data_IF_112207916511
#
_entry.id   IF_112207916511
#
_cell.length_a   1.000
_cell.length_b   1.000
_cell.length_c   1.000
_cell.angle_alpha   90.00
_cell.angle_beta   90.00
_cell.angle_gamma   90.00
#
_symmetry.space_group_name_H-M   'P 1'
#
loop_
_entity.id
_entity.type
_entity.pdbx_description
1 polymer ?
#
# COMPACT_ATOMS: atom_id res chain seq x y z
N UNK A 1 -17.14 -23.09 -9.38
CA UNK A 1 -16.53 -23.86 -8.36
C UNK A 1 -15.42 -22.52 -7.17
N UNK A 2 -14.79 -22.23 -7.39
CA UNK A 2 -13.75 -21.36 -7.12
C UNK A 2 -14.92 -20.14 -6.20
N UNK A 3 -15.19 -19.35 -7.15
CA UNK A 3 -16.40 -18.31 -7.12
C UNK A 3 -17.83 -18.87 -6.12
N UNK A 4 -18.25 -20.21 -6.16
CA UNK A 4 -19.49 -20.53 -5.14
C UNK A 4 -18.36 -21.11 -3.39
N UNK A 5 -17.14 -20.61 -3.29
CA UNK A 5 -16.88 -21.07 -2.20
C UNK A 5 -16.41 -23.19 -1.88
N UNK A 6 -16.71 -23.22 -2.77
CA UNK A 6 -16.14 -24.95 -3.25
C UNK A 6 -14.68 -25.28 -3.15
N UNK A 7 -13.70 -24.04 -3.36
CA UNK A 7 -12.31 -24.31 -4.01
C UNK A 7 -11.95 -23.43 -3.28
N UNK A 8 -10.91 -23.03 -1.86
CA UNK A 8 -10.45 -22.18 -1.02
C UNK A 8 -11.33 -21.18 -0.43
N UNK A 9 -10.62 -20.24 -0.31
CA UNK A 9 -11.61 -19.13 0.76
C UNK A 9 -11.73 -17.85 -0.22
N UNK A 10 -13.48 -17.97 -0.27
CA UNK A 10 -13.79 -16.56 -0.87
C UNK A 10 -14.38 -16.14 0.01
N UNK A 11 -14.46 -14.85 0.88
CA UNK A 11 -14.76 -14.15 1.66
C UNK A 11 -16.27 -13.53 1.25
N UNK A 12 -17.19 -13.93 2.10
CA UNK A 12 -18.96 -13.32 1.95
C UNK A 12 -18.52 -11.93 1.64
N UNK A 13 -19.99 -11.28 1.29
CA UNK A 13 -20.24 -9.83 0.25
C UNK A 13 -20.27 -9.25 1.82
N UNK A 14 -20.25 -9.08 2.94
CA UNK A 14 -20.55 -9.00 4.19
C UNK A 14 -19.12 -8.47 4.86
N UNK A 15 -18.15 -9.22 4.57
CA UNK A 15 -16.61 -9.19 4.70
C UNK A 15 -16.02 -8.11 3.83
N UNK A 16 -15.92 -8.25 2.79
CA UNK A 16 -16.16 -7.57 1.29
C UNK A 16 -16.34 -6.11 1.53
N UNK A 17 -17.22 -5.58 2.27
CA UNK A 17 -18.34 -3.99 2.43
C UNK A 17 -17.60 -4.13 3.20
N UNK A 18 -17.04 -4.76 4.27
CA UNK A 18 -16.42 -4.08 5.32
C UNK A 18 -15.19 -5.14 5.86
N UNK A 19 -14.26 -4.63 4.98
CA UNK A 19 -12.52 -5.19 5.20
C UNK A 19 -12.15 -4.95 6.64
N UNK A 20 -11.87 -6.11 7.51
CA UNK A 20 -11.15 -5.71 8.71
C UNK A 20 -10.33 -5.03 8.54
N UNK A 21 -10.14 -3.36 8.53
CA UNK A 21 -9.04 -2.77 8.52
C UNK A 21 -8.95 -2.00 9.62
N UNK A 22 -7.67 -2.99 11.12
CA UNK A 22 -7.89 -2.31 11.90
C UNK A 22 -6.92 -1.37 12.20
N UNK A 23 -7.27 0.10 12.35
CA UNK A 23 -7.47 1.11 12.22
C UNK A 23 -6.39 1.70 13.57
N UNK A 24 -5.97 2.37 14.28
CA UNK A 24 -5.53 2.85 15.21
C UNK A 24 -6.56 3.90 15.40
N UNK A 25 -7.34 3.95 16.38
CA UNK A 25 -8.16 4.92 17.55
C UNK A 25 -7.35 6.24 17.45
N UNK A 26 -7.38 7.37 16.50
CA UNK A 26 -7.25 8.56 17.15
C UNK A 26 -8.13 9.53 17.93
N UNK A 27 -7.18 9.64 18.98
CA UNK A 27 -7.97 10.47 20.05
C UNK A 27 -7.48 12.27 19.50
N UNK A 28 -8.40 12.77 19.58
CA UNK A 28 -8.61 14.55 19.14
C UNK A 28 -9.55 15.24 20.04
N UNK A 29 -8.21 16.46 20.65
CA UNK A 29 -9.02 17.23 21.46
C UNK A 29 -9.75 18.08 20.47
N UNK A 30 -10.76 18.84 21.59
CA UNK A 30 -12.03 19.60 21.21
C UNK A 30 -11.47 20.80 20.32
N UNK A 31 -10.18 21.10 20.27
CA UNK A 31 -9.70 22.56 19.25
C UNK A 31 -9.04 21.56 18.13
N UNK A 32 -9.17 20.29 17.98
CA UNK A 32 -8.94 19.69 16.63
C UNK A 32 -7.43 19.03 16.54
N UNK A 33 -6.77 19.12 17.90
CA UNK A 33 -5.46 19.05 17.65
C UNK A 33 -5.13 17.17 17.89
N UNK A 34 -4.55 16.30 17.16
CA UNK A 34 -4.55 15.25 17.64
C UNK A 34 -3.52 15.03 18.87
N UNK A 35 -3.72 14.37 19.92
CA UNK A 35 -3.44 14.00 21.29
C UNK A 35 -2.57 13.01 21.02
N UNK A 36 -3.16 11.73 20.10
CA UNK A 36 -2.49 10.69 19.97
C UNK A 36 -3.26 9.55 19.05
N UNK A 37 -2.67 8.72 19.14
CA UNK A 37 -3.37 7.30 18.67
C UNK A 37 -3.51 6.09 19.36
N UNK A 38 -4.57 5.41 19.54
CA UNK A 38 -4.69 3.96 20.11
C UNK A 38 -4.64 2.85 19.67
N UNK A 39 -4.12 1.94 19.55
CA UNK A 39 -4.30 0.21 18.91
C UNK A 39 -4.14 -0.23 19.84
N UNK A 40 -5.06 -1.66 19.34
CA UNK A 40 -5.57 -2.27 20.14
C UNK A 40 -4.75 -3.55 19.19
N UNK A 41 -3.91 -3.80 18.15
CA UNK A 41 -2.96 -4.39 17.38
C UNK A 41 -1.86 -3.42 17.64
N UNK A 42 -0.46 -4.04 17.24
CA UNK A 42 0.87 -3.83 17.48
C UNK A 42 0.75 -2.69 16.14
N UNK A 43 -0.01 -2.57 15.22
CA UNK A 43 0.06 -1.77 14.09
C UNK A 43 -0.56 -0.91 14.33
N UNK A 44 0.25 0.00 13.89
CA UNK A 44 -0.39 1.95 14.43
C UNK A 44 -0.48 2.50 13.26
N UNK A 45 -1.92 1.88 12.43
CA UNK A 45 -2.28 2.26 11.56
C UNK A 45 -3.37 3.41 11.37
N UNK A 46 -3.05 4.69 10.85
CA UNK A 46 -3.91 5.92 10.44
C UNK A 46 -4.55 5.85 9.09
N UNK A 47 -5.46 5.79 9.18
CA UNK A 47 -6.46 5.68 8.25
C UNK A 47 -6.56 7.04 7.51
N UNK A 48 -6.10 7.36 6.09
CA UNK A 48 -6.28 8.57 5.41
C UNK A 48 -7.38 8.66 4.27
N UNK A 49 -7.82 9.23 3.88
CA UNK A 49 -8.59 9.67 2.70
C UNK A 49 -8.00 9.77 1.29
N UNK A 50 -8.75 9.77 0.17
CA UNK A 50 -8.27 9.76 -1.03
C UNK A 50 -7.44 11.12 -1.52
N UNK A 51 -8.43 11.98 -0.78
CA UNK A 51 -8.47 13.35 -0.89
C UNK A 51 -7.31 14.06 -0.44
N UNK A 52 -6.38 13.39 0.93
CA UNK A 52 -5.09 13.11 1.87
C UNK A 52 -4.38 12.90 1.22
N UNK A 53 -4.27 12.05 -0.08
CA UNK A 53 -2.88 11.41 -0.85
C UNK A 53 -2.84 12.57 -1.71
N UNK A 54 -0.89 12.67 -1.89
CA UNK A 54 -0.68 13.06 -2.83
C UNK A 54 -0.29 12.82 -4.37
N UNK A 55 -1.38 13.65 -5.02
CA UNK A 55 -1.44 13.29 -6.54
C UNK A 55 -0.24 12.08 -7.02
N UNK A 56 1.04 12.62 -6.42
CA UNK A 56 2.51 12.11 -6.88
C UNK A 56 2.30 10.41 -6.24
N UNK A 57 1.72 10.32 -5.44
CA UNK A 57 2.02 8.89 -4.94
C UNK A 57 0.67 8.01 -5.57
N UNK A 58 -0.17 8.48 -6.20
CA UNK A 58 -1.19 7.97 -6.75
C UNK A 58 -1.10 7.64 -8.31
N UNK A 59 0.01 8.75 -9.13
CA UNK A 59 0.49 8.59 -10.21
C UNK A 59 1.88 7.40 -10.23
N UNK A 60 2.77 7.60 -9.14
CA UNK A 60 3.85 6.48 -8.97
C UNK A 60 3.15 5.34 -8.73
N UNK A 61 2.19 4.81 -7.81
CA UNK A 61 1.52 3.66 -7.40
C UNK A 61 0.79 3.09 -8.79
N UNK A 62 0.50 3.83 -9.62
CA UNK A 62 -0.50 3.20 -10.99
C UNK A 62 0.58 3.08 -12.06
N UNK A 63 1.52 3.76 -12.28
CA UNK A 63 2.76 4.00 -13.15
C UNK A 63 2.95 2.58 -13.02
N UNK A 64 3.97 2.19 -11.72
CA UNK A 64 4.81 1.61 -11.45
C UNK A 64 3.50 -0.29 -11.43
N UNK A 65 3.03 -0.06 -10.69
CA UNK A 65 2.02 -1.44 -10.07
C UNK A 65 1.03 -1.79 -11.37
N UNK A 66 -0.06 -0.67 -12.20
CA UNK A 66 -0.99 -0.84 -12.58
C UNK A 66 -1.34 0.18 -14.06
N UNK A 67 -0.71 0.02 -14.80
CA UNK A 67 -0.46 1.68 -15.78
C UNK A 67 -2.19 1.89 -16.32
N UNK A 68 -2.61 0.59 -16.49
CA UNK A 68 -4.31 0.07 -16.78
C UNK A 68 -5.34 0.16 -15.79
N UNK A 69 -5.08 0.91 -14.75
CA UNK A 69 -5.62 0.40 -13.98
C UNK A 69 -7.29 1.45 -13.50
N UNK A 70 -7.29 2.13 -14.42
CA UNK A 70 -8.50 2.53 -14.84
C UNK A 70 -9.40 1.82 -15.85
N UNK A 71 -8.85 0.70 -17.06
CA UNK A 71 -8.78 0.38 -17.86
C UNK A 71 -10.02 -1.09 -17.99
N UNK A 72 -9.89 -1.84 -16.81
CA UNK A 72 -10.19 -3.03 -16.23
C UNK A 72 -10.68 -3.06 -15.13
N UNK A 73 -11.36 -4.06 -15.10
CA UNK A 73 -12.33 -4.85 -13.36
C UNK A 73 -11.37 -5.62 -12.83
N UNK A 74 -10.91 -5.32 -11.98
CA UNK A 74 -10.03 -6.20 -11.29
C UNK A 74 -9.06 -7.03 -11.78
N UNK A 75 -8.74 -7.22 -12.99
CA UNK A 75 -8.03 -8.42 -13.89
C UNK A 75 -7.83 -7.84 -15.27
N UNK A 76 -6.31 -7.33 -15.44
CA UNK A 76 -5.79 -6.39 -16.60
C UNK A 76 -5.01 -8.23 -17.64
N UNK A 77 -6.79 -8.64 -18.51
CA UNK A 77 -6.21 -9.90 -19.28
C UNK A 77 -4.88 -9.45 -20.60
N UNK A 78 -4.71 -8.24 -20.66
CA UNK A 78 -3.48 -7.81 -21.65
C UNK A 78 -2.46 -7.69 -20.55
N UNK A 79 -1.79 -7.30 -19.57
CA UNK A 79 -0.98 -7.50 -19.01
C UNK A 79 -0.41 -8.81 -18.46
N UNK A 80 -1.56 -9.30 -18.15
CA UNK A 80 -1.31 -10.98 -17.71
C UNK A 80 -0.96 -11.58 -19.14
N UNK A 81 -1.44 -11.57 -20.25
CA UNK A 81 -1.27 -12.37 -21.45
C UNK A 81 0.18 -11.68 -21.68
N UNK A 82 0.66 -10.65 -21.84
CA UNK A 82 2.07 -9.86 -22.07
C UNK A 82 2.98 -10.59 -21.05
N UNK A 83 2.81 -10.82 -19.60
CA UNK A 83 3.53 -11.56 -18.64
C UNK A 83 4.41 -13.13 -18.92
N UNK A 84 2.68 -13.56 -18.96
CA UNK A 84 3.08 -14.97 -19.68
C UNK A 84 3.67 -14.76 -21.27
N UNK A 85 3.85 -14.58 -21.96
CA UNK A 85 4.06 -14.69 -23.11
C UNK A 85 5.99 -14.24 -23.07
N UNK A 86 6.22 -13.05 -22.32
CA UNK A 86 7.70 -12.50 -22.05
C UNK A 86 8.32 -13.50 -21.09
N UNK A 87 7.90 -13.93 -20.55
CA UNK A 87 8.22 -15.05 -18.93
C UNK A 87 8.51 -16.82 -19.76
N UNK A 88 7.31 -16.91 -20.10
CA UNK A 88 7.27 -18.56 -21.02
C UNK A 88 7.64 -18.78 -22.34
N UNK A 89 7.70 -17.40 -23.47
CA UNK A 89 8.32 -17.77 -24.50
C UNK A 89 9.81 -17.37 -24.54
N UNK A 90 10.19 -15.80 -24.20
CA UNK A 90 11.08 -15.14 -23.91
C UNK A 90 11.88 -15.26 -22.97
N UNK A 91 11.74 -15.87 -22.18
CA UNK A 91 12.30 -16.01 -20.40
C UNK A 91 13.30 -14.92 -20.11
N UNK A 92 11.96 -13.67 -20.27
CA UNK A 92 12.62 -12.66 -19.38
C UNK A 92 12.74 -12.80 -17.83
N UNK A 93 13.75 -12.46 -16.69
CA UNK A 93 13.00 -13.21 -15.82
C UNK A 93 12.54 -11.25 -15.10
N UNK A 94 12.58 -10.05 -15.76
CA UNK A 94 12.43 -9.07 -15.10
C UNK A 94 11.02 -8.36 -16.19
N UNK A 95 10.46 -9.30 -16.74
CA UNK A 95 9.27 -8.77 -17.32
C UNK A 95 8.19 -7.98 -16.10
N UNK A 96 7.35 -7.07 -16.52
CA UNK A 96 6.69 -6.67 -15.01
C UNK A 96 6.01 -7.47 -14.82
N UNK A 97 5.22 -7.14 -13.85
CA UNK A 97 4.34 -7.86 -13.27
C UNK A 97 2.81 -8.15 -13.96
N UNK A 98 2.33 -8.92 -14.00
CA UNK A 98 0.78 -9.18 -14.66
C UNK A 98 -0.14 -9.33 -13.59
N UNK A 99 0.18 -8.46 -12.50
CA UNK A 99 -1.02 -8.77 -11.58
C UNK A 99 -1.67 -7.28 -10.89
N UNK A 100 -2.80 -7.16 -11.10
CA UNK A 100 -2.95 -5.67 -10.85
C UNK A 100 -3.24 -5.21 -8.91
N UNK A 101 -3.22 -3.76 -9.16
CA UNK A 101 -3.12 -3.53 -7.35
C UNK A 101 -4.82 -4.01 -7.02
N UNK A 102 -5.78 -3.91 -7.42
CA UNK A 102 -6.80 -5.02 -6.83
C UNK A 102 -6.60 -6.49 -6.30
N UNK A 103 -5.87 -7.52 -7.39
CA UNK A 103 -5.25 -8.59 -6.88
C UNK A 103 -4.16 -8.30 -5.75
N UNK A 104 -3.32 -7.42 -5.54
CA UNK A 104 -2.26 -7.07 -4.84
C UNK A 104 -2.83 -6.65 -3.04
N UNK A 105 -3.87 -6.45 -3.99
CA UNK A 105 -5.29 -5.93 -2.40
C UNK A 105 -5.78 -7.06 -1.73
N UNK A 106 -6.27 -8.11 -2.84
CA UNK A 106 -7.12 -9.12 -2.35
C UNK A 106 -6.40 -10.30 -1.26
N UNK A 107 -4.55 -10.20 -2.40
CA UNK A 107 -3.86 -10.75 -1.65
C UNK A 107 -3.48 -10.35 -0.74
N UNK A 108 -3.69 -8.92 -0.03
CA UNK A 108 -3.13 -8.31 1.80
C UNK A 108 -4.23 -8.88 2.37
N UNK A 109 -5.12 -8.67 1.87
CA UNK A 109 -6.18 -9.08 2.77
C UNK A 109 -6.82 -10.62 2.90
N UNK A 110 -6.81 -11.53 2.24
CA UNK A 110 -7.58 -12.51 2.23
C UNK A 110 -6.34 -13.78 1.54
N UNK A 111 -5.22 -14.06 1.35
CA UNK A 111 -4.44 -15.03 0.87
C UNK A 111 -3.65 -15.19 2.62
N UNK A 112 -3.20 -16.28 2.71
CA UNK A 112 -2.25 -16.87 3.69
C UNK A 112 -0.97 -16.57 2.67
N UNK A 113 -0.07 -16.28 3.74
CA UNK A 113 1.38 -17.01 3.52
C UNK A 113 1.33 -17.98 2.79
N UNK A 114 1.72 -18.28 1.41
CA UNK A 114 1.77 -19.90 0.91
C UNK A 114 3.57 -20.76 1.60
N UNK A 115 3.28 -21.84 1.95
CA UNK A 115 4.23 -22.44 2.13
C UNK A 115 4.96 -23.03 1.25
N UNK A 116 4.49 -23.02 -0.52
CA UNK A 116 5.18 -23.65 -1.32
C UNK A 116 4.61 -22.89 -2.44
N UNK A 117 5.12 -23.31 -3.86
CA UNK A 117 4.69 -23.08 -5.04
C UNK A 117 3.34 -23.31 -5.58
N UNK A 118 3.06 -24.63 -4.88
CA UNK A 118 1.54 -25.31 -5.55
C UNK A 118 0.24 -24.37 -4.91
N UNK A 119 0.46 -23.79 -3.77
CA UNK A 119 -0.32 -23.10 -2.76
C UNK A 119 -0.25 -22.00 -3.22
N UNK A 120 0.52 -21.26 -3.91
CA UNK A 120 0.80 -20.10 -4.93
C UNK A 120 0.57 -20.25 -5.85
N UNK A 121 0.11 -21.25 -6.67
CA UNK A 121 -0.15 -21.07 -8.10
C UNK A 121 -2.62 -21.32 -7.52
N UNK A 122 -2.70 -21.86 -6.22
CA UNK A 122 -4.03 -22.21 -6.52
C UNK A 122 -4.36 -21.10 -5.69
N UNK A 123 -3.55 -20.12 -5.18
CA UNK A 123 -4.25 -19.06 -5.02
C UNK A 123 -4.79 -17.90 -5.66
N UNK A 124 -4.19 -18.10 -6.35
CA UNK A 124 -3.79 -16.62 -7.85
C UNK A 124 -5.55 -16.77 -8.07
N UNK A 125 -5.82 -17.72 -9.11
CA UNK A 125 -7.76 -18.25 -8.95
C UNK A 125 -8.59 -17.66 -8.31
N UNK A 126 -8.34 -17.76 -6.76
CA UNK A 126 -8.97 -17.46 -5.49
C UNK A 126 -9.12 -15.33 -5.27
N UNK A 127 -7.47 -14.83 -5.65
CA UNK A 127 -7.26 -13.77 -5.85
C UNK A 127 -7.96 -13.02 -6.90
N UNK A 128 -8.15 -13.30 -7.93
CA UNK A 128 -8.68 -12.76 -9.45
C UNK A 128 -9.94 -12.76 -8.84
N UNK A 129 -11.00 -13.54 -8.50
CA UNK A 129 -11.94 -13.61 -7.91
C UNK A 129 -12.74 -12.98 -6.70
N UNK A 130 -12.09 -12.75 -5.81
CA UNK A 130 -11.91 -11.41 -4.78
C UNK A 130 -11.46 -10.26 -5.67
N UNK A 131 -10.81 -9.89 -6.30
CA UNK A 131 -10.41 -8.88 -7.16
C UNK A 131 -11.33 -8.53 -8.08
N UNK A 132 -12.15 -8.75 -8.53
CA UNK A 132 -13.18 -8.93 -9.81
C UNK A 132 -14.61 -8.45 -8.87
N UNK A 133 -14.68 -9.22 -7.00
CA UNK A 133 -15.63 -8.39 -6.48
C UNK A 133 -15.43 -7.30 -6.16
N UNK A 134 -14.11 -6.70 -5.85
CA UNK A 134 -13.78 -5.32 -4.95
C UNK A 134 -13.88 -4.61 -5.50
N UNK A 135 -13.66 -4.45 -6.94
CA UNK A 135 -14.09 -3.35 -8.01
C UNK A 135 -15.56 -3.65 -8.16
N UNK A 136 -16.57 -4.38 -7.35
CA UNK A 136 -18.03 -4.10 -7.46
C UNK A 136 -18.54 -3.47 -6.25
N UNK A 137 -17.42 -3.89 -5.00
CA UNK A 137 -18.39 -2.40 -4.18
C UNK A 137 -17.35 -1.21 -3.95
N UNK A 138 -15.98 -1.32 -4.57
CA UNK A 138 -15.31 -0.19 -4.39
C UNK A 138 -15.05 0.72 -5.72
N UNK A 139 -15.10 2.22 -5.63
CA UNK A 139 -14.69 2.90 -6.69
C UNK A 139 -13.15 2.87 -6.73
N UNK A 140 -12.30 2.57 -8.07
CA UNK A 140 -10.95 2.93 -7.76
C UNK A 140 -10.17 3.89 -7.01
N UNK A 141 -10.72 4.60 -6.45
CA UNK A 141 -9.92 5.65 -5.72
C UNK A 141 -9.98 5.03 -4.19
N UNK A 142 -11.33 4.36 -3.84
CA UNK A 142 -11.08 3.68 -2.78
C UNK A 142 -10.22 2.47 -2.90
N UNK A 143 -10.48 1.84 -3.39
CA UNK A 143 -8.84 0.51 -4.02
C UNK A 143 -7.82 1.28 -3.79
N UNK A 144 -7.39 2.28 -4.74
CA UNK A 144 -6.18 2.70 -3.98
C UNK A 144 -5.64 3.17 -2.53
N UNK A 145 -6.89 3.56 -1.97
CA UNK A 145 -6.94 4.45 -0.70
C UNK A 145 -6.16 3.09 0.50
N UNK A 146 -7.45 1.68 0.13
CA UNK A 146 -7.21 0.63 1.14
C UNK A 146 -5.70 0.04 0.62
N UNK A 147 -4.71 -0.12 -0.48
CA UNK A 147 -4.09 -0.86 -0.67
C UNK A 147 -3.37 0.22 0.20
N UNK A 148 -2.75 1.62 -0.14
CA UNK A 148 -1.86 2.45 0.54
C UNK A 148 -1.88 2.32 2.17
N UNK A 149 -3.33 2.37 2.41
CA UNK A 149 -3.36 2.48 3.97
C UNK A 149 -3.23 0.91 4.71
N UNK A 150 -3.36 0.09 3.81
CA UNK A 150 -3.31 -2.11 4.55
C UNK A 150 -1.46 -1.84 4.22
N UNK A 151 -0.78 -1.69 3.15
CA UNK A 151 0.59 -1.42 3.02
C UNK A 151 1.50 -1.69 4.34
N UNK A 152 2.58 -2.56 4.38
CA UNK A 152 3.43 -2.88 6.01
C UNK A 152 4.52 -2.10 4.87
N UNK A 153 5.09 -0.87 5.59
CA UNK A 153 6.54 -0.34 4.98
C UNK A 153 7.21 -0.81 5.86
N UNK A 154 7.47 -1.31 6.46
CA UNK A 154 8.09 -1.85 7.97
C UNK A 154 8.40 -0.70 9.20
N UNK A 155 9.21 -0.61 9.70
CA UNK A 155 10.02 0.27 11.18
C UNK A 155 8.80 0.18 11.31
N UNK A 156 7.78 -0.53 12.44
CA UNK A 156 6.42 0.01 12.36
C UNK A 156 5.02 1.25 11.36
N UNK A 157 6.16 1.08 10.35
CA UNK A 157 5.32 1.94 9.46
C UNK A 157 4.71 1.00 8.72
N UNK A 158 3.09 1.00 9.06
CA UNK A 158 1.88 0.43 8.54
C UNK A 158 0.73 1.41 8.43
N UNK A 159 0.23 1.00 7.11
CA UNK A 159 -0.06 2.17 6.02
C UNK A 159 0.90 3.86 5.88
N UNK A 160 0.56 4.46 4.71
CA UNK A 160 0.51 5.28 4.12
C UNK A 160 1.40 6.25 4.72
N UNK A 161 0.32 6.81 5.86
CA UNK A 161 0.30 7.72 6.69
C UNK A 161 1.40 7.60 7.58
N UNK A 162 1.73 6.48 8.24
CA UNK A 162 2.45 6.24 9.18
C UNK A 162 4.05 6.33 8.35
N UNK A 163 4.04 5.61 7.00
CA UNK A 163 5.33 5.56 5.92
C UNK A 163 5.90 7.64 5.96
N UNK A 164 5.06 7.66 5.89
CA UNK A 164 5.07 9.19 5.18
C UNK A 164 5.82 10.03 6.02
N UNK A 165 5.13 9.60 8.03
CA UNK A 165 5.87 10.36 8.86
C UNK A 165 7.24 9.63 9.52
N UNK A 166 7.13 8.49 9.41
CA UNK A 166 8.10 7.89 9.64
C UNK A 166 9.69 7.93 8.93
N UNK A 167 9.67 8.16 7.32
CA UNK A 167 10.49 8.36 6.52
C UNK A 167 11.27 9.64 6.16
N UNK A 168 9.87 10.43 6.49
CA UNK A 168 9.82 11.93 5.73
C UNK A 168 9.82 12.97 6.31
N UNK A 169 9.09 12.75 7.59
CA UNK A 169 8.51 13.81 8.84
C UNK A 169 7.32 14.09 8.27
N UNK A 170 6.60 13.86 6.79
CA UNK A 170 5.69 14.59 6.41
C UNK A 170 4.18 13.62 6.47
N UNK A 171 2.78 14.64 6.15
CA UNK A 171 1.81 14.12 5.96
C UNK A 171 1.98 13.33 4.06
N UNK A 172 0.97 12.67 3.69
CA UNK A 172 1.57 11.97 2.56
C UNK A 172 0.62 13.19 1.78
N UNK A 173 -0.37 13.82 1.85
CA UNK A 173 -0.22 15.04 1.00
C UNK A 173 0.59 15.66 0.64
N UNK A 174 1.65 16.30 1.42
CA UNK A 174 2.95 17.05 1.29
C UNK A 174 4.28 15.79 0.63
N UNK A 175 4.09 14.61 0.37
CA UNK A 175 5.21 14.22 -0.06
C UNK A 175 5.33 14.75 -1.70
N UNK A 176 6.79 14.58 -1.51
CA UNK A 176 7.30 15.24 -3.02
C UNK A 176 7.50 13.76 -4.31
N UNK A 177 7.52 14.20 -5.16
CA UNK A 177 7.76 13.20 -6.56
C UNK A 177 8.85 12.12 -5.89
N UNK A 178 9.90 12.61 -5.51
CA UNK A 178 10.71 11.60 -5.19
C UNK A 178 10.96 10.75 -4.10
N UNK A 179 10.34 11.69 -3.15
CA UNK A 179 9.65 10.48 -1.45
C UNK A 179 8.52 9.47 -1.57
N UNK A 180 7.35 9.89 -2.90
CA UNK A 180 6.33 9.36 -3.50
C UNK A 180 6.81 7.93 -3.93
N UNK A 181 7.83 8.27 -4.93
CA UNK A 181 8.20 6.99 -5.67
C UNK A 181 9.17 6.09 -4.88
N UNK A 182 9.70 6.57 -3.48
CA UNK A 182 10.59 6.20 -2.36
C UNK A 182 9.83 5.33 -2.36
N UNK A 183 8.33 5.79 -1.37
CA UNK A 183 7.65 4.44 -1.08
C UNK A 183 6.80 3.77 -1.94
N UNK A 184 6.56 4.34 -2.71
CA UNK A 184 6.23 2.85 -3.89
C UNK A 184 6.80 2.22 -4.19
N UNK A 185 8.32 2.53 -4.18
CA UNK A 185 9.46 1.75 -4.37
C UNK A 185 9.79 0.41 -3.92
N UNK A 186 9.47 0.72 -2.48
CA UNK A 186 9.05 -0.40 -1.19
C UNK A 186 7.88 -1.04 -1.66
N UNK A 187 6.98 -0.74 -2.34
CA UNK A 187 5.93 -1.73 -2.56
C UNK A 187 6.30 -3.06 -3.21
N UNK A 188 7.70 -2.99 -3.69
CA UNK A 188 7.66 -4.71 -4.26
C UNK A 188 8.20 -5.06 -3.59
N UNK A 189 9.15 -4.88 -2.57
CA UNK A 189 9.62 -5.95 -1.81
C UNK A 189 10.24 -4.80 -0.40
N UNK A 190 9.41 -4.38 0.91
CA UNK A 190 10.03 -3.32 1.56
C UNK A 190 11.00 -3.95 2.13
N UNK A 191 11.58 -5.19 2.86
CA UNK A 191 12.74 -5.61 3.25
C UNK A 191 14.21 -5.27 2.33
N UNK A 192 13.66 -5.68 1.29
CA UNK A 192 15.39 -5.18 -0.01
C UNK A 192 14.92 -4.00 -0.15
N UNK A 193 13.92 -3.15 -0.34
CA UNK A 193 13.89 -1.61 -0.53
C UNK A 193 13.95 -0.63 0.49
N UNK A 194 13.97 -1.06 1.91
CA UNK A 194 14.31 -0.06 2.78
C UNK A 194 15.40 0.82 2.88
N UNK A 195 14.58 2.00 2.82
CA UNK A 195 15.76 3.32 2.15
C UNK A 195 16.88 3.97 3.50
N UNK A 196 16.05 3.11 4.94
CA UNK A 196 16.97 3.47 6.00
C UNK A 196 18.36 2.32 5.99
N UNK A 197 17.99 1.10 5.65
CA UNK A 197 19.14 0.07 5.22
C UNK A 197 20.18 0.03 4.26
N UNK A 198 19.46 -0.02 3.35
CA UNK A 198 19.79 -0.08 1.83
C UNK A 198 19.62 1.25 0.88
N UNK A 199 19.84 2.36 1.50
CA UNK A 199 20.23 3.73 0.65
C UNK A 199 20.12 3.32 -0.33
N UNK A 200 21.75 3.11 -1.07
CA UNK A 200 21.46 2.96 -2.60
C UNK A 200 20.64 2.51 -3.79
N UNK A 201 20.47 0.80 -3.49
CA UNK A 201 19.37 0.58 -3.79
C UNK A 201 17.58 0.70 -3.68
N UNK A 202 17.51 1.23 -2.55
CA UNK A 202 16.17 1.90 -2.25
C UNK A 202 15.91 3.07 -3.31
N UNK A 203 17.49 3.83 -3.84
CA UNK A 203 17.63 5.32 -4.94
C UNK A 203 17.53 4.10 -6.04
N UNK A 204 17.67 3.52 -6.49
CA UNK A 204 17.97 2.67 -7.98
C UNK A 204 16.24 2.28 -7.86
N UNK A 205 15.39 1.53 -6.95
CA UNK A 205 14.25 1.21 -7.37
C UNK A 205 13.14 2.25 -7.09
N UNK A 206 13.48 3.57 -6.85
CA UNK A 206 13.14 4.69 -6.70
C UNK A 206 13.72 5.56 -8.37
N UNK A 207 14.62 5.31 -8.55
CA UNK A 207 14.80 5.78 -10.36
C UNK A 207 13.85 4.69 -11.35
N UNK A 208 13.84 3.77 -11.11
CA UNK A 208 12.66 2.88 -11.67
C UNK A 208 11.37 3.29 -11.75
N UNK A 209 10.73 3.46 -10.16
CA UNK A 209 9.42 4.45 -10.06
C UNK A 209 9.51 5.28 -11.29
N UNK A 210 10.07 6.52 -11.08
CA UNK A 210 10.76 7.61 -11.79
C UNK A 210 10.56 7.74 -13.07
N UNK A 211 11.02 6.62 -13.82
CA UNK A 211 11.11 5.87 -15.28
C UNK A 211 9.91 5.22 -15.50
N UNK A 212 8.99 4.78 -14.40
CA UNK A 212 7.43 4.09 -14.61
C UNK A 212 6.44 5.48 -15.15
N UNK A 213 6.94 6.14 -14.05
CA UNK A 213 5.74 7.84 -14.37
C UNK A 213 6.11 8.47 -15.48
N UNK A 214 7.43 8.27 -15.81
CA UNK A 214 7.59 8.64 -17.29
C UNK A 214 7.02 8.55 -18.64
N UNK A 215 7.53 6.99 -18.15
CA UNK A 215 6.36 6.28 -19.49
C UNK A 215 5.24 5.83 -19.41
N UNK A 216 4.64 6.30 -18.59
CA UNK A 216 2.93 6.88 -18.13
C UNK A 216 2.96 8.43 -18.76
N UNK A 217 3.62 9.07 -19.00
CA UNK A 217 3.33 10.08 -19.48
C UNK A 217 3.04 11.32 -18.38
N UNK A 218 3.38 10.88 -16.46
CA UNK A 218 2.98 11.62 -15.74
C UNK A 218 4.58 12.67 -15.48
N UNK A 219 5.61 12.15 -15.66
CA UNK A 219 6.84 13.31 -15.61
C UNK A 219 7.36 13.28 -17.02
N UNK A 220 8.07 14.21 -17.42
CA UNK A 220 8.70 14.59 -18.70
C UNK A 220 10.06 13.88 -18.74
N UNK A 221 10.98 13.60 -19.65
CA UNK A 221 12.32 13.06 -19.78
C UNK A 221 13.29 14.18 -18.63
N UNK A 222 12.87 15.57 -18.81
CA UNK A 222 14.21 16.57 -18.08
C UNK A 222 13.73 16.15 -16.34
N UNK A 223 12.29 16.47 -16.60
CA UNK A 223 11.91 15.99 -14.79
C UNK A 223 12.13 14.74 -14.27
N UNK A 224 12.16 13.97 -15.24
CA UNK A 224 12.93 12.47 -14.32
C UNK A 224 14.18 12.48 -14.24
N UNK A 225 14.66 13.18 -15.19
CA UNK A 225 16.66 12.97 -14.89
C UNK A 225 16.85 14.04 -14.18
N UNK A 226 16.50 14.63 -14.13
CA UNK A 226 16.70 15.76 -12.60
C UNK A 226 15.88 15.31 -11.33
N UNK A 227 14.51 14.20 -11.42
CA UNK A 227 14.64 13.53 -10.04
C UNK A 227 15.53 12.54 -10.13
N UNK A 228 15.89 11.75 -10.80
CA UNK A 228 17.03 10.53 -10.82
C UNK A 228 18.47 11.41 -10.31
N UNK A 229 18.85 12.41 -10.60
CA UNK A 229 19.81 13.04 -9.58
C UNK A 229 19.99 13.34 -8.19
N UNK A 230 18.96 13.64 -7.66
CA UNK A 230 18.90 13.97 -6.37
C UNK A 230 18.97 12.38 -5.20
N UNK A 231 20.22 12.73 -4.57
CA UNK A 231 20.11 11.98 -3.49
C UNK A 231 18.70 11.55 -2.69
N UNK A 232 19.04 10.32 -1.66
CA UNK A 232 17.75 9.92 -1.01
C UNK A 232 18.06 10.11 0.27
N UNK A 233 17.03 11.46 0.96
CA UNK A 233 17.72 11.60 1.79
C UNK A 233 16.50 11.30 2.99
N UNK A 234 16.66 11.06 4.03
CA UNK A 234 15.35 10.44 4.88
C UNK A 234 15.51 11.50 6.00
N UNK A 235 14.31 11.70 6.70
CA UNK A 235 13.81 12.30 7.77
C UNK A 235 13.16 12.06 8.69
N UNK A 236 14.04 11.10 9.21
CA UNK A 236 13.42 9.31 9.82
C UNK A 236 13.09 9.77 11.15
N UNK A 237 12.17 9.19 11.47
CA UNK A 237 11.26 9.67 12.60
C UNK A 237 11.01 8.03 13.26
N UNK A 238 10.99 7.46 14.03
CA UNK A 238 10.32 6.12 14.50
C UNK A 238 8.67 6.64 15.14
N UNK A 239 7.76 6.30 14.04
CA UNK A 239 6.58 6.58 15.60
C UNK A 239 6.74 5.35 16.41
N UNK A 240 6.18 6.01 17.64
CA UNK A 240 6.41 5.02 19.00
C UNK A 240 4.88 5.12 19.07
N UNK A 241 4.06 4.21 20.21
CA UNK A 241 2.98 4.44 21.04
C UNK A 241 2.75 5.50 21.99
N UNK A 242 3.86 5.50 22.48
CA UNK A 242 4.43 6.24 23.56
C UNK A 242 4.29 7.76 22.99
N UNK A 243 4.58 8.04 21.72
CA UNK A 243 4.45 9.69 21.36
C UNK A 243 3.43 10.60 21.17
N UNK A 244 2.97 11.81 21.71
CA UNK A 244 1.89 12.49 21.27
C UNK A 244 1.98 13.31 22.73
N UNK A 245 0.96 14.36 22.85
CA UNK A 245 0.47 14.79 23.91
C UNK A 245 -0.56 14.66 24.54
N UNK A 246 -0.34 14.52 25.74
CA UNK A 246 -1.28 14.01 27.18
C UNK A 246 -1.28 12.41 27.27
N UNK A 247 0.07 11.82 27.43
CA UNK A 247 0.14 10.30 27.52
C UNK A 247 -0.36 9.77 28.52
N UNK A 248 -0.45 10.21 29.71
CA UNK A 248 -1.13 9.81 30.99
C UNK A 248 -2.63 10.08 30.84
N UNK A 249 -3.36 11.05 29.79
CA UNK A 249 -4.59 11.33 30.07
C UNK A 249 -5.29 10.15 29.10
N UNK A 250 -4.34 9.87 27.74
CA UNK A 250 -4.69 9.12 27.17
C UNK A 250 -5.08 7.94 27.66
N UNK A 251 -3.95 7.45 28.26
CA UNK A 251 -4.12 5.59 28.82
C UNK A 251 -5.36 5.95 29.85
N UNK A 252 -5.16 6.80 30.78
CA UNK A 252 -6.38 6.76 31.63
C UNK A 252 -8.06 6.93 30.97
N UNK A 253 -8.08 7.34 29.65
CA UNK A 253 -9.41 7.23 28.79
C UNK A 253 -9.53 5.92 28.37
N UNK A 254 -8.24 5.31 27.71
CA UNK A 254 -7.98 4.09 27.29
C UNK A 254 -8.74 3.14 28.40
N UNK A 255 -8.32 2.77 29.17
CA UNK A 255 -9.47 2.04 30.47
C UNK A 255 -10.36 2.44 30.60
N UNK A 256 -10.88 3.42 30.94
CA UNK A 256 -12.46 3.71 31.03
C UNK A 256 -13.01 3.49 29.65
N UNK A 257 -12.48 3.90 28.75
CA UNK A 257 -13.34 3.27 27.53
C UNK A 257 -13.35 1.28 27.53
N UNK A 258 -12.04 1.09 27.69
CA UNK A 258 -12.43 -0.49 27.53
C UNK A 258 -12.61 -1.40 28.44
N UNK A 259 -13.26 -0.39 29.82
CA UNK A 259 -13.81 -1.00 31.15
C UNK A 259 -15.53 -0.75 30.55
N UNK A 260 -16.06 -0.29 29.56
CA UNK A 260 -17.22 -0.18 29.27
C UNK A 260 -17.12 -1.16 28.40
N UNK A 261 -18.03 -2.07 28.72
CA UNK A 261 -18.33 -3.05 27.94
C UNK A 261 -19.76 -2.55 27.56
N UNK A 262 -20.13 -2.88 26.10
CA UNK A 262 -21.34 -1.95 25.28
C UNK A 262 -22.31 -3.20 25.87
#
# INVERSE_FOLDING_TARGET
AIAKGKIGYVPPVEELENPNLKFATQVISEDGKLLGTWSLSKENRVYVGYEDLSPHLVHALVATEDVRFEDHSGIDARAFMRAVIKRGIFMQKHAGGGSTITQQLAKQFYSPTADNVMERLLQKPIEWVIAVKLERYYTKEEILTMYLNKFDFLNNAVGIKTAAKTYFAKDPKNLKIEEAATLIGMCKNPSLYNPRRFNERSRGRRNTVLDQMRKAGFLTQEECDSLQALPLVLKFQPVDHKDGLATYFREYLRGVMTARKP
#
